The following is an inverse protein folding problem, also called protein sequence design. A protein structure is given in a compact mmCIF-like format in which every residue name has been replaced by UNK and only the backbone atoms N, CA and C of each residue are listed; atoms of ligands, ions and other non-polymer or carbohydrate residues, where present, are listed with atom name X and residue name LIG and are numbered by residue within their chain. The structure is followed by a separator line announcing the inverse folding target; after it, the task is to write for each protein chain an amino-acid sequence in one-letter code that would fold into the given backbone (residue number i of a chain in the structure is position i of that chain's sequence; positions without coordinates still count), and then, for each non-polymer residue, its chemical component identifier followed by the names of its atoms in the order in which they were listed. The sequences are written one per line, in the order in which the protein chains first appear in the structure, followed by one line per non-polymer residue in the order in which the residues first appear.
data_IF_261028346267
#
_entry.id   IF_261028346267
#
_cell.length_a   1.000
_cell.length_b   1.000
_cell.length_c   1.000
_cell.angle_alpha   90.00
_cell.angle_beta   90.00
_cell.angle_gamma   90.00
#
_symmetry.space_group_name_H-M   'P 1'
#
loop_
_entity.id
_entity.type
_entity.pdbx_description
1 polymer ?
#
# COMPACT_ATOMS: atom_id res chain seq x y z
N UNK A 1 14.21 3.65 -2.75
CA UNK A 1 14.22 4.20 -1.50
C UNK A 1 12.79 4.69 -1.51
N UNK A 2 11.77 3.41 -0.70
CA UNK A 2 10.47 3.56 -0.80
C UNK A 2 9.88 4.46 0.46
N UNK A 3 8.55 5.38 -0.06
CA UNK A 3 8.01 6.35 0.69
C UNK A 3 6.56 6.23 0.46
N UNK A 4 6.24 5.90 1.80
CA UNK A 4 4.89 5.80 2.30
C UNK A 4 3.82 7.40 2.67
N UNK A 5 3.54 7.68 1.71
CA UNK A 5 2.52 9.08 2.25
C UNK A 5 1.47 8.80 3.19
N UNK A 6 1.32 8.93 4.16
CA UNK A 6 0.27 8.45 5.46
C UNK A 6 -0.62 9.20 6.39
N UNK A 7 -1.27 8.60 6.73
CA UNK A 7 -2.09 9.57 7.10
C UNK A 7 -2.63 8.63 8.54
N UNK A 8 -2.88 8.81 9.96
CA UNK A 8 -3.27 7.91 10.86
C UNK A 8 -4.77 7.59 11.07
N UNK A 9 -4.82 6.35 11.17
CA UNK A 9 -6.32 5.60 11.30
C UNK A 9 -6.74 5.27 9.89
N UNK A 10 -5.71 5.33 8.46
CA UNK A 10 -6.18 4.85 7.54
C UNK A 10 -5.82 3.75 6.83
N UNK A 11 -6.21 2.96 5.62
CA UNK A 11 -5.52 2.12 5.12
C UNK A 11 -4.12 2.12 5.04
N UNK A 12 -3.62 3.58 4.67
CA UNK A 12 -1.81 3.37 4.90
C UNK A 12 -0.99 2.31 5.94
N UNK A 13 -2.12 2.64 6.90
CA UNK A 13 -1.49 1.56 7.99
C UNK A 13 -1.04 0.01 7.83
N UNK A 14 -1.97 -0.53 6.62
CA UNK A 14 -1.44 -1.43 6.07
C UNK A 14 -0.11 -1.67 5.00
N UNK A 15 0.32 -0.61 4.68
CA UNK A 15 1.76 -0.65 4.22
C UNK A 15 2.91 -0.56 4.77
N UNK A 16 2.49 0.46 6.00
CA UNK A 16 3.51 0.32 6.58
C UNK A 16 3.91 -0.45 7.86
N UNK A 17 2.85 -1.37 7.80
CA UNK A 17 2.70 -2.74 8.98
C UNK A 17 3.56 -4.05 8.06
N UNK A 18 3.21 -4.00 6.50
CA UNK A 18 3.88 -4.65 5.93
C UNK A 18 5.25 -4.28 5.33
N UNK A 19 5.80 -3.09 5.61
CA UNK A 19 6.92 -3.09 5.34
C UNK A 19 8.15 -2.73 6.49
N UNK A 20 7.45 -3.21 7.48
CA UNK A 20 7.83 -3.14 9.26
C UNK A 20 8.55 -4.93 9.02
N UNK A 21 7.08 -5.62 8.87
CA UNK A 21 7.15 -6.98 8.70
C UNK A 21 8.54 -7.63 7.70
N UNK A 22 8.39 -7.14 7.19
CA UNK A 22 9.38 -7.59 5.74
C UNK A 22 11.30 -6.69 6.04
N UNK A 23 10.94 -6.13 6.89
CA UNK A 23 12.42 -5.21 7.29
C UNK A 23 12.76 -4.48 6.40
N UNK A 24 11.83 -3.65 5.68
CA UNK A 24 12.60 -3.17 4.38
C UNK A 24 12.39 -1.36 4.77
N UNK A 25 13.72 -0.84 4.50
CA UNK A 25 13.74 0.61 4.56
C UNK A 25 12.43 1.26 4.01
N UNK A 26 12.04 2.08 4.55
CA UNK A 26 11.30 3.03 3.68
C UNK A 26 11.54 4.53 4.80
N UNK A 27 10.51 5.69 3.85
CA UNK A 27 10.33 6.69 4.72
C UNK A 27 8.81 7.23 5.07
N UNK A 28 8.60 7.48 5.56
CA UNK A 28 7.00 7.96 5.79
C UNK A 28 7.06 9.94 5.79
N UNK A 29 5.82 9.96 5.10
CA UNK A 29 5.47 11.40 4.88
C UNK A 29 3.90 11.40 5.71
N UNK A 30 3.92 11.95 6.87
CA UNK A 30 2.91 12.29 7.88
C UNK A 30 2.37 13.36 7.78
N UNK A 31 0.73 13.07 6.48
CA UNK A 31 -0.22 14.32 6.81
C UNK A 31 -1.27 14.23 7.65
N UNK A 32 -1.73 15.52 7.80
CA UNK A 32 -2.72 15.69 8.80
C UNK A 32 -4.07 14.97 7.56
N UNK A 33 -4.79 14.49 9.14
CA UNK A 33 -6.34 14.19 8.50
C UNK A 33 -7.00 15.51 8.49
N UNK A 34 -7.09 16.06 7.51
CA UNK A 34 -7.96 17.33 7.29
C UNK A 34 -7.88 17.44 5.46
N UNK A 35 -9.29 17.43 4.71
CA UNK A 35 -9.73 17.93 3.82
C UNK A 35 -8.65 18.90 2.84
N UNK A 36 -8.03 19.78 3.49
CA UNK A 36 -6.91 20.43 2.87
C UNK A 36 -5.74 19.81 2.79
N UNK A 37 -5.31 19.26 3.69
CA UNK A 37 -4.12 18.61 3.68
C UNK A 37 -4.49 17.12 2.60
N UNK A 38 -5.31 16.59 2.64
CA UNK A 38 -5.40 15.48 1.27
C UNK A 38 -5.92 15.91 -0.12
N UNK A 39 -6.67 17.38 -0.22
CA UNK A 39 -6.79 17.85 -1.01
C UNK A 39 -5.94 18.67 -1.98
N UNK A 40 -5.04 18.83 -0.85
CA UNK A 40 -3.82 19.94 -1.19
C UNK A 40 -3.38 19.25 -3.12
N UNK A 41 -2.93 21.01 -3.54
CA UNK A 41 -3.01 20.24 -5.31
C UNK A 41 -1.12 19.46 -5.00
N UNK A 42 -0.57 19.53 -3.73
CA UNK A 42 0.81 18.86 -4.20
C UNK A 42 0.35 17.08 -3.97
N UNK A 43 -0.83 16.86 -3.25
CA UNK A 43 -0.86 15.83 -2.92
C UNK A 43 -2.42 15.14 -4.41
N UNK A 44 -2.50 15.75 -4.37
CA UNK A 44 -3.26 15.48 -5.93
C UNK A 44 -2.28 15.04 -6.88
N UNK A 45 -1.17 15.81 -7.30
CA UNK A 45 -0.27 15.48 -8.14
C UNK A 45 0.10 13.83 -8.09
N UNK A 46 -0.15 13.18 -6.75
CA UNK A 46 0.04 11.96 -6.28
C UNK A 46 -0.85 11.19 -6.41
N UNK A 47 -2.22 11.75 -6.07
CA UNK A 47 -3.34 10.64 -6.13
C UNK A 47 -4.44 11.96 -6.28
N UNK A 48 -4.97 11.54 -7.74
CA UNK A 48 -5.99 12.58 -8.46
C UNK A 48 -6.76 12.68 -7.56
N UNK A 49 -7.42 12.07 -6.58
CA UNK A 49 -8.89 11.69 -5.73
C UNK A 49 -8.28 12.36 -4.50
N UNK A 50 -7.30 12.69 -4.10
CA UNK A 50 -6.18 13.09 -2.73
C UNK A 50 -6.66 12.22 -1.61
N UNK A 51 -6.41 10.96 -1.88
CA UNK A 51 -7.05 10.02 -0.87
C UNK A 51 -5.19 9.05 -0.66
N UNK A 52 -5.25 8.50 0.32
CA UNK A 52 -3.90 7.57 1.02
C UNK A 52 -4.32 6.11 1.27
N UNK A 53 -3.36 4.94 1.09
CA UNK A 53 -2.25 5.69 0.75
C UNK A 53 -1.65 5.40 -0.46
N UNK A 54 -0.25 5.96 -0.88
CA UNK A 54 0.35 6.36 -1.82
C UNK A 54 2.29 5.70 -1.64
N UNK A 55 1.96 5.26 -2.76
CA UNK A 55 3.66 4.39 -2.69
C UNK A 55 4.99 5.24 -3.52
N UNK A 56 5.95 5.95 -3.00
CA UNK A 56 6.77 6.01 -4.00
C UNK A 56 8.21 5.31 -3.98
N UNK A 57 8.43 4.64 -5.27
CA UNK A 57 9.36 3.78 -5.24
C UNK A 57 10.25 4.25 -6.26
N UNK A 58 11.66 5.25 -6.06
CA UNK A 58 12.10 6.01 -7.26
C UNK A 58 11.47 6.74 -8.29
N UNK A 59 11.31 6.34 -9.23
CA UNK A 59 10.17 7.09 -10.06
C UNK A 59 8.77 6.56 -9.88
N UNK A 60 8.69 5.61 -9.45
CA UNK A 60 7.35 4.90 -9.67
C UNK A 60 6.59 5.45 -8.53
N UNK A 61 5.25 5.89 -8.57
CA UNK A 61 4.07 6.41 -7.76
C UNK A 61 2.88 5.16 -7.98
N UNK A 62 2.16 4.56 -7.30
CA UNK A 62 1.13 3.99 -7.03
C UNK A 62 0.56 4.37 -5.76
N UNK A 63 -0.86 4.30 -6.22
CA UNK A 63 -1.70 3.81 -5.33
C UNK A 63 -2.74 3.08 -4.72
N UNK A 64 -3.46 2.50 -4.21
CA UNK A 64 -4.30 1.60 -3.75
C UNK A 64 -3.31 0.62 -2.76
N UNK A 65 -4.19 0.50 -1.54
CA UNK A 65 -3.45 -0.27 -0.71
C UNK A 65 -3.27 -1.87 -0.77
N UNK A 66 -4.34 -2.30 -1.79
CA UNK A 66 -3.86 -3.96 -2.07
C UNK A 66 -2.72 -3.96 -3.43
N UNK A 67 -2.73 -2.98 -3.99
CA UNK A 67 -1.82 -3.36 -5.45
C UNK A 67 -0.58 -2.67 -4.88
N UNK A 68 -0.31 -2.02 -4.02
CA UNK A 68 0.65 -1.83 -3.47
C UNK A 68 1.49 -2.88 -2.29
N UNK A 69 0.29 -3.23 -1.52
CA UNK A 69 0.80 -4.85 -1.24
C UNK A 69 1.52 -5.94 -2.40
N UNK A 70 0.71 -5.74 -3.17
CA UNK A 70 1.66 -6.79 -4.14
C UNK A 70 2.46 -6.46 -4.87
N UNK A 71 2.43 -5.38 -5.38
CA UNK A 71 3.76 -4.53 -5.59
C UNK A 71 4.90 -4.69 -4.81
N UNK A 72 4.77 -4.46 -3.29
CA UNK A 72 6.48 -4.96 -2.54
C UNK A 72 6.70 -6.50 -2.54
N UNK A 73 5.28 -7.10 -2.35
CA UNK A 73 5.78 -8.32 -2.21
C UNK A 73 6.33 -9.08 -3.54
N UNK A 74 6.00 -8.31 -4.88
CA UNK A 74 6.83 -9.07 -6.05
C UNK A 74 8.16 -8.55 -6.15
N UNK A 75 8.27 -7.48 -5.58
CA UNK A 75 9.36 -6.82 -6.19
C UNK A 75 10.36 -6.50 -5.42
N UNK A 76 10.18 -6.53 -4.35
CA UNK A 76 11.26 -6.25 -3.00
C UNK A 76 11.54 -7.43 -2.08
N UNK A 77 10.52 -7.77 -1.30
CA UNK A 77 10.72 -8.87 -0.68
C UNK A 77 8.91 -9.67 -0.30
N UNK A 78 9.15 -11.19 -0.21
CA UNK A 78 7.47 -11.20 -0.46
C UNK A 78 7.85 -11.93 1.48
N UNK A 79 9.31 -12.70 1.76
CA UNK A 79 8.94 -13.15 3.11
C UNK A 79 8.11 -14.02 3.58
N UNK A 80 7.69 -14.87 2.85
CA UNK A 80 6.72 -16.21 2.20
C UNK A 80 5.62 -15.76 2.77
N UNK A 81 4.78 -14.41 2.65
CA UNK A 81 3.72 -14.33 3.06
C UNK A 81 2.73 -13.99 1.61
N UNK A 82 2.97 -14.55 0.64
CA UNK A 82 2.47 -14.52 -0.90
C UNK A 82 3.13 -16.04 -1.25
N UNK A 83 2.19 -17.07 -1.52
CA UNK A 83 2.54 -18.23 -2.31
C UNK A 83 2.71 -18.09 -3.98
N UNK A 84 3.71 -18.48 -4.30
CA UNK A 84 4.07 -18.31 -5.88
C UNK A 84 2.82 -18.27 -6.59
N UNK A 85 3.13 -18.28 -7.85
CA UNK A 85 1.91 -18.10 -9.02
C UNK A 85 1.34 -19.37 -9.26
N UNK A 86 2.17 -20.47 -9.26
CA UNK A 86 2.23 -21.52 -9.78
C UNK A 86 1.75 -22.68 -8.75
N UNK A 87 1.84 -22.09 -7.46
CA UNK A 87 1.68 -22.65 -6.29
C UNK A 87 -0.28 -23.14 -6.46
N UNK A 88 -0.49 -24.56 -5.40
CA UNK A 88 -1.68 -24.97 -5.39
C UNK A 88 -2.52 -23.90 -4.48
N UNK A 89 -1.64 -23.29 -3.83
CA UNK A 89 -2.72 -22.21 -3.14
C UNK A 89 -2.74 -20.79 -3.09
N UNK A 90 -2.46 -20.61 -4.46
CA UNK A 90 -2.34 -19.22 -5.24
C UNK A 90 -3.96 -18.75 -5.57
N UNK A 91 -4.90 -19.54 -5.93
CA UNK A 91 -5.96 -19.59 -6.63
C UNK A 91 -7.05 -18.90 -4.92
N UNK A 92 -6.92 -19.74 -3.89
CA UNK A 92 -7.38 -19.23 -2.51
C UNK A 92 -6.52 -18.01 -2.27
N UNK A 93 -5.79 -17.66 -1.68
CA UNK A 93 -4.91 -16.44 -1.66
C UNK A 93 -5.46 -15.43 -2.42
N UNK A 94 -5.82 -15.45 -3.66
CA UNK A 94 -6.44 -14.27 -4.60
C UNK A 94 -7.63 -13.99 -4.10
N UNK A 95 -8.74 -14.86 -3.93
CA UNK A 95 -9.65 -15.45 -3.10
C UNK A 95 -9.85 -14.10 -2.18
N UNK A 96 -9.26 -15.00 -0.85
CA UNK A 96 -9.19 -13.81 0.48
C UNK A 96 -8.80 -12.46 0.44
N UNK A 97 -7.12 -12.55 -0.43
CA UNK A 97 -7.34 -11.42 -0.64
C UNK A 97 -7.71 -10.24 -0.95
N UNK A 98 -8.77 -10.54 -2.12
CA UNK A 98 -9.61 -9.69 -2.68
C UNK A 98 -11.07 -9.56 -1.77
N UNK A 99 -11.49 -10.89 -0.90
CA UNK A 99 -12.08 -10.66 -0.04
C UNK A 99 -11.82 -9.68 1.38
N UNK A 100 -10.68 -9.74 1.34
CA UNK A 100 -10.74 -8.48 2.61
C UNK A 100 -10.98 -7.08 2.19
N UNK A 101 -10.28 -6.54 1.00
CA UNK A 101 -10.33 -5.70 0.15
C UNK A 101 -11.74 -5.41 0.06
N UNK A 102 -12.46 -6.23 -0.88
CA UNK A 102 -13.73 -5.59 -1.42
C UNK A 102 -15.29 -5.56 -0.33
N UNK A 103 -14.93 -6.46 0.65
CA UNK A 103 -16.01 -7.09 1.47
C UNK A 103 -15.98 -6.87 2.95
N UNK A 104 -14.87 -7.19 3.88
CA UNK A 104 -14.29 -6.71 4.85
C UNK A 104 -14.12 -5.19 5.15
N UNK A 105 -13.32 -4.94 4.20
CA UNK A 105 -12.63 -3.59 4.41
C UNK A 105 -13.08 -2.69 3.36
N UNK A 106 -14.58 -2.12 2.98
CA UNK A 106 -14.72 -1.52 2.18
C UNK A 106 -14.10 0.03 1.89
#
# INVERSE_FOLDING_TARGET
MLKVHFVAGTRAGRVVWLLEELGLEYEVNIMPFTKEGLKSSEHRSRHALGRVPVLEDGDISIFESGAIIDYVLERHKNGGLKPSSDSSEFPFYLQWYHYCEGMVMP
#
